data_IF_815683387954
#
_entry.id   IF_815683387954
#
_cell.length_a   1.000
_cell.length_b   1.000
_cell.length_c   1.000
_cell.angle_alpha   90.00
_cell.angle_beta   90.00
_cell.angle_gamma   90.00
#
_symmetry.space_group_name_H-M   'P 1'
#
loop_
_entity.id
_entity.type
_entity.pdbx_description
1 polymer ?
#
# COMPACT_ATOMS: atom_id res chain seq x y z
N UNK A 1 -18.12 19.09 3.80
CA UNK A 1 -16.98 17.65 4.23
C UNK A 1 -18.06 17.09 4.56
N UNK A 2 -16.80 15.98 4.26
CA UNK A 2 -17.58 13.99 4.67
C UNK A 2 -17.20 13.68 5.89
N UNK A 3 -17.37 13.19 6.55
CA UNK A 3 -17.55 12.49 7.67
C UNK A 3 -17.70 10.67 7.28
N UNK A 4 -16.67 10.22 7.55
CA UNK A 4 -16.45 8.56 7.83
C UNK A 4 -16.92 8.10 9.41
N UNK A 5 -17.79 7.39 9.16
CA UNK A 5 -17.95 6.94 11.07
C UNK A 5 -18.60 5.24 10.62
N UNK A 6 -17.91 4.79 12.01
CA UNK A 6 -18.34 3.15 12.34
C UNK A 6 -18.89 2.95 13.29
N UNK A 7 -20.60 2.60 13.31
CA UNK A 7 -21.06 2.59 13.96
C UNK A 7 -20.15 1.56 15.61
N UNK A 8 -20.52 2.09 16.41
CA UNK A 8 -20.88 1.36 17.87
C UNK A 8 -21.33 2.37 19.20
N UNK A 9 -22.66 1.62 18.81
CA UNK A 9 -23.26 2.20 20.31
C UNK A 9 -24.22 3.60 20.43
N UNK A 10 -24.95 4.15 19.91
CA UNK A 10 -25.19 5.64 21.03
C UNK A 10 -25.72 5.07 22.44
N UNK A 11 -24.46 4.89 23.40
CA UNK A 11 -24.26 5.28 24.87
C UNK A 11 -23.29 4.80 25.80
N UNK A 12 -22.68 4.95 26.24
CA UNK A 12 -22.34 6.57 26.79
C UNK A 12 -22.28 7.73 27.48
N UNK A 13 -20.75 7.50 26.44
CA UNK A 13 -20.08 8.79 26.63
C UNK A 13 -19.63 8.85 24.81
N UNK A 14 -20.32 8.45 23.78
CA UNK A 14 -19.64 8.49 22.59
C UNK A 14 -20.89 8.64 21.37
N UNK A 15 -20.65 8.96 19.74
CA UNK A 15 -21.50 9.63 18.97
C UNK A 15 -21.13 9.48 17.72
N UNK A 16 -22.10 9.85 16.43
CA UNK A 16 -21.63 10.54 15.53
C UNK A 16 -21.98 12.27 15.37
N UNK A 17 -21.51 12.91 13.97
CA UNK A 17 -22.29 14.32 14.04
C UNK A 17 -23.82 14.44 13.29
N UNK A 18 -24.66 14.36 14.36
CA UNK A 18 -25.98 14.94 14.05
C UNK A 18 -25.79 16.22 13.11
N UNK A 19 -26.97 15.44 11.70
CA UNK A 19 -26.62 16.47 10.83
C UNK A 19 -27.34 18.09 11.43
N UNK A 20 -28.18 18.10 12.25
CA UNK A 20 -28.77 18.44 12.78
C UNK A 20 -27.67 20.23 13.29
N UNK A 21 -26.84 19.39 13.70
CA UNK A 21 -25.58 19.85 14.52
C UNK A 21 -24.66 20.93 13.01
N UNK A 22 -24.31 20.04 11.94
CA UNK A 22 -23.49 19.92 11.15
C UNK A 22 -23.97 19.68 9.91
N UNK A 23 -24.62 21.53 9.47
CA UNK A 23 -25.59 21.11 7.92
C UNK A 23 -24.99 21.28 7.02
N UNK A 24 -23.90 21.57 6.82
CA UNK A 24 -22.54 21.35 5.54
C UNK A 24 -21.70 20.03 5.64
N UNK A 25 -22.25 18.83 6.71
CA UNK A 25 -21.92 17.46 6.70
C UNK A 25 -22.42 16.57 5.89
N UNK A 26 -21.88 15.70 5.26
CA UNK A 26 -22.70 14.35 4.90
C UNK A 26 -21.89 13.64 5.63
N UNK A 27 -22.59 12.49 6.29
CA UNK A 27 -22.37 11.14 7.15
C UNK A 27 -22.54 10.64 6.62
N UNK A 28 -21.48 9.85 6.25
CA UNK A 28 -21.09 8.42 5.69
C UNK A 28 -20.49 6.60 6.15
N UNK A 29 -21.48 5.73 6.54
CA UNK A 29 -21.43 4.69 7.25
C UNK A 29 -20.70 4.08 6.46
N UNK A 30 -19.34 3.21 6.91
CA UNK A 30 -18.58 2.06 6.06
C UNK A 30 -18.96 1.11 6.29
N UNK A 31 -19.62 0.92 7.85
CA UNK A 31 -20.03 -0.48 8.32
C UNK A 31 -18.75 -1.86 8.74
N UNK A 32 -17.26 -1.07 8.90
CA UNK A 32 -16.48 -1.93 9.10
C UNK A 32 -16.44 -2.53 10.50
N UNK A 33 -15.81 -4.02 10.76
CA UNK A 33 -16.66 -5.00 11.43
C UNK A 33 -15.67 -4.23 12.72
N UNK A 34 -15.81 -4.50 14.22
CA UNK A 34 -14.57 -4.00 15.14
C UNK A 34 -13.56 -5.02 14.94
N UNK A 35 -12.69 -4.97 16.17
CA UNK A 35 -11.52 -5.94 16.22
C UNK A 35 -11.77 -7.56 16.58
N UNK A 36 -12.80 -7.42 17.82
CA UNK A 36 -13.04 -9.12 17.52
C UNK A 36 -13.92 -9.87 16.23
N UNK A 37 -14.24 -9.35 15.90
CA UNK A 37 -14.34 -9.58 14.18
C UNK A 37 -13.58 -10.09 13.66
N UNK A 38 -12.34 -9.27 13.29
CA UNK A 38 -11.43 -8.84 12.38
C UNK A 38 -10.43 -10.33 12.93
N UNK A 39 -9.93 -10.15 14.26
CA UNK A 39 -9.67 -11.72 14.54
C UNK A 39 -10.09 -12.76 14.49
N UNK A 40 -11.56 -12.79 15.10
CA UNK A 40 -12.14 -14.27 14.13
C UNK A 40 -12.08 -14.26 12.89
N UNK A 41 -12.05 -13.61 12.09
CA UNK A 41 -12.13 -13.72 10.71
C UNK A 41 -10.35 -14.16 10.22
N UNK A 42 -9.44 -13.80 11.15
CA UNK A 42 -8.36 -14.43 10.87
C UNK A 42 -7.73 -15.78 11.26
N UNK A 43 -8.60 -15.83 12.46
CA UNK A 43 -8.49 -17.15 12.97
C UNK A 43 -8.97 -18.72 12.35
N UNK A 44 -10.16 -18.29 11.78
CA UNK A 44 -10.57 -19.11 10.47
C UNK A 44 -9.92 -19.36 9.27
N UNK A 45 -9.37 -18.47 8.84
CA UNK A 45 -8.77 -18.29 7.61
C UNK A 45 -7.24 -19.14 7.62
N UNK A 46 -6.66 -18.99 9.27
CA UNK A 46 -5.73 -19.76 9.89
C UNK A 46 -6.06 -21.29 9.74
N UNK A 47 -7.14 -21.79 10.51
CA UNK A 47 -7.62 -22.97 9.88
C UNK A 47 -8.12 -23.55 9.07
N UNK A 48 -8.12 -22.67 8.01
CA UNK A 48 -8.23 -23.02 6.50
C UNK A 48 -7.08 -23.51 5.70
N UNK A 49 -6.21 -22.74 5.62
CA UNK A 49 -4.72 -22.16 5.27
C UNK A 49 -3.67 -23.61 5.88
N UNK A 50 -3.89 -23.86 6.95
CA UNK A 50 -2.80 -24.47 7.53
C UNK A 50 -3.47 -25.46 8.82
N UNK A 51 -3.17 -26.40 8.99
CA UNK A 51 -1.77 -27.36 8.41
C UNK A 51 -2.20 -27.79 6.80
N UNK A 52 -3.29 -28.37 6.87
CA UNK A 52 -4.11 -29.19 5.47
C UNK A 52 -4.85 -28.21 4.68
N UNK A 53 -4.81 -28.43 3.43
CA UNK A 53 -5.97 -27.73 2.47
C UNK A 53 -7.19 -28.60 2.63
N UNK A 54 -8.45 -28.24 2.36
CA UNK A 54 -9.30 -28.89 1.72
C UNK A 54 -9.67 -28.88 0.68
N UNK A 55 -9.05 -29.32 -0.51
CA UNK A 55 -8.70 -28.31 -1.96
C UNK A 55 -10.65 -28.53 -2.81
N UNK A 56 -11.11 -29.66 -2.45
CA UNK A 56 -12.75 -29.78 -2.89
C UNK A 56 -13.51 -28.11 -2.65
N UNK A 57 -13.21 -28.04 -1.42
CA UNK A 57 -13.98 -26.66 -0.56
C UNK A 57 -13.36 -25.78 -0.79
N UNK A 58 -12.37 -25.35 -0.66
CA UNK A 58 -11.08 -24.12 -0.81
C UNK A 58 -12.00 -23.07 -1.11
N UNK A 59 -12.75 -22.73 -1.97
CA UNK A 59 -13.05 -21.52 -2.29
C UNK A 59 -14.65 -21.21 -0.83
N UNK A 60 -15.17 -21.59 -0.63
CA UNK A 60 -16.38 -22.02 -0.10
C UNK A 60 -15.95 -21.83 1.35
N UNK A 61 -14.84 -22.68 1.79
CA UNK A 61 -14.18 -22.29 3.35
C UNK A 61 -13.61 -20.88 3.47
N UNK A 62 -12.80 -20.49 2.57
CA UNK A 62 -12.30 -19.03 2.37
C UNK A 62 -13.40 -18.08 2.36
N UNK A 63 -14.41 -18.51 1.67
CA UNK A 63 -15.29 -17.25 2.13
C UNK A 63 -16.06 -17.32 2.98
N UNK A 64 -16.34 -18.23 3.71
CA UNK A 64 -17.30 -18.50 5.24
C UNK A 64 -16.04 -17.78 6.27
N UNK A 65 -14.74 -17.25 6.07
CA UNK A 65 -13.80 -17.06 6.77
C UNK A 65 -14.50 -14.89 6.85
N UNK A 66 -14.80 -14.94 5.50
CA UNK A 66 -15.15 -13.27 5.15
C UNK A 66 -13.79 -12.10 5.08
N UNK A 67 -12.65 -13.02 5.07
CA UNK A 67 -11.12 -12.22 5.46
C UNK A 67 -11.45 -11.42 3.96
N UNK A 68 -11.29 -11.97 3.12
CA UNK A 68 -11.76 -11.20 1.57
C UNK A 68 -12.36 -10.22 1.97
N UNK A 69 -14.01 -10.34 2.47
CA UNK A 69 -14.81 -9.19 2.28
C UNK A 69 -14.80 -8.20 3.42
N UNK A 70 -13.79 -8.03 4.32
CA UNK A 70 -13.14 -7.32 5.36
C UNK A 70 -12.16 -6.61 4.78
N UNK A 71 -11.11 -7.10 3.70
CA UNK A 71 -10.26 -6.33 2.42
C UNK A 71 -11.30 -5.77 1.54
N UNK A 72 -11.72 -6.19 1.05
CA UNK A 72 -12.84 -5.37 0.21
C UNK A 72 -13.68 -4.47 0.92
N UNK A 73 -13.97 -4.18 1.68
CA UNK A 73 -14.77 -3.41 2.32
C UNK A 73 -13.74 -1.71 3.04
N UNK A 74 -12.43 -2.42 3.21
CA UNK A 74 -11.72 -1.50 3.43
C UNK A 74 -10.71 -0.12 2.15
N UNK A 75 -10.53 -1.22 1.21
CA UNK A 75 -10.45 -0.62 0.37
C UNK A 75 -11.41 -0.12 -0.96
N UNK A 76 -12.77 -0.58 -0.85
CA UNK A 76 -13.59 -0.01 -1.50
C UNK A 76 -13.94 1.81 -0.42
N UNK A 77 -13.79 1.32 1.19
CA UNK A 77 -13.98 2.52 1.67
C UNK A 77 -12.88 4.17 1.08
N UNK A 78 -11.92 2.78 1.33
CA UNK A 78 -10.90 4.36 0.77
C UNK A 78 -10.38 4.30 -0.45
N UNK A 79 -10.99 3.32 -1.57
CA UNK A 79 -11.09 4.54 -2.85
C UNK A 79 -12.33 5.28 -2.53
N UNK A 80 -13.36 4.91 -1.90
CA UNK A 80 -14.41 5.99 -2.06
C UNK A 80 -13.65 7.66 -1.41
N UNK A 81 -12.73 7.35 -0.34
CA UNK A 81 -12.16 8.89 0.00
C UNK A 81 -11.75 9.54 -0.62
N UNK A 82 -10.77 8.66 -1.32
CA UNK A 82 -9.72 8.88 -2.42
C UNK A 82 -10.44 9.77 -3.86
N UNK A 83 -11.57 9.62 -4.04
CA UNK A 83 -12.52 9.58 -5.26
C UNK A 83 -13.34 11.08 -4.59
N UNK A 84 -13.83 11.36 -3.60
CA UNK A 84 -14.23 12.19 -2.79
C UNK A 84 -13.32 13.79 -2.71
N UNK A 85 -12.15 13.23 -2.42
CA UNK A 85 -11.17 14.58 -2.08
C UNK A 85 -9.99 14.94 -3.80
N UNK A 86 -10.43 13.92 -4.41
CA UNK A 86 -9.49 14.13 -6.06
C UNK A 86 -10.94 14.48 -6.64
N UNK A 87 -11.82 13.66 -7.39
CA UNK A 87 -12.76 14.11 -8.36
C UNK A 87 -14.18 14.79 -7.37
N UNK A 88 -14.20 14.52 -6.02
CA UNK A 88 -14.97 15.76 -5.67
C UNK A 88 -14.99 17.04 -4.93
N UNK A 89 -13.30 17.41 -5.18
CA UNK A 89 -12.84 18.12 -4.55
C UNK A 89 -13.16 18.40 -2.92
N UNK A 90 -13.51 17.57 -2.33
CA UNK A 90 -14.32 17.79 -1.15
C UNK A 90 -13.53 17.17 0.26
N UNK A 91 -12.95 18.11 1.33
CA UNK A 91 -12.57 17.76 2.33
C UNK A 91 -13.66 16.50 3.38
N UNK A 92 -12.50 15.66 3.81
CA UNK A 92 -13.13 14.69 4.33
C UNK A 92 -12.61 14.59 5.86
N UNK A 93 -13.15 14.29 6.54
CA UNK A 93 -13.25 13.86 7.88
C UNK A 93 -13.35 12.39 8.36
N UNK A 94 -12.21 11.54 8.78
CA UNK A 94 -12.63 9.89 9.07
C UNK A 94 -12.45 9.59 10.22
N UNK A 95 -13.44 9.65 11.25
CA UNK A 95 -13.15 8.48 12.94
C UNK A 95 -13.75 7.32 12.83
N UNK A 96 -13.37 6.90 13.90
CA UNK A 96 -14.23 5.77 14.62
C UNK A 96 -14.36 6.04 15.98
N UNK A 97 -14.15 4.72 16.82
CA UNK A 97 -14.96 5.09 18.13
C UNK A 97 -13.81 5.68 18.80
N UNK A 98 -11.95 4.88 18.64
CA UNK A 98 -11.07 5.87 19.44
C UNK A 98 -10.56 6.23 18.38
N UNK A 99 -10.48 6.25 16.84
CA UNK A 99 -9.43 7.43 15.81
C UNK A 99 -8.29 6.18 15.84
N UNK A 100 -7.81 5.21 16.22
CA UNK A 100 -6.07 4.87 15.98
C UNK A 100 -6.37 3.27 15.07
N UNK A 101 -7.64 2.99 15.14
CA UNK A 101 -7.34 1.86 14.42
C UNK A 101 -8.30 1.82 12.45
N UNK A 102 -9.28 1.67 12.27
CA UNK A 102 -9.66 1.88 11.57
C UNK A 102 -9.53 3.08 10.56
N UNK A 103 -9.35 4.07 11.33
CA UNK A 103 -8.92 5.21 10.89
C UNK A 103 -7.82 5.71 10.00
N UNK A 104 -6.55 4.83 10.87
CA UNK A 104 -5.16 4.65 10.49
C UNK A 104 -5.31 3.71 9.16
N UNK A 105 -6.25 2.89 9.11
CA UNK A 105 -6.38 1.69 7.76
C UNK A 105 -6.97 2.58 6.60
N UNK A 106 -7.89 3.30 6.56
CA UNK A 106 -8.78 4.23 5.84
C UNK A 106 -7.98 5.66 5.12
N UNK A 107 -7.05 5.85 5.80
CA UNK A 107 -6.35 7.74 5.96
C UNK A 107 -5.21 6.53 5.39
N UNK A 108 -4.56 5.33 5.70
CA UNK A 108 -3.15 5.49 4.78
C UNK A 108 -3.28 4.83 3.67
N UNK A 109 -4.45 3.96 3.48
CA UNK A 109 -4.86 3.45 2.26
C UNK A 109 -5.16 4.77 1.30
N UNK A 110 -5.93 5.84 1.88
CA UNK A 110 -6.21 7.19 0.84
C UNK A 110 -5.24 7.63 0.76
N UNK A 111 -4.46 7.64 1.46
CA UNK A 111 -2.79 8.57 1.22
C UNK A 111 -1.95 7.62 -0.18
N UNK A 112 -2.17 6.65 -0.12
CA UNK A 112 -1.43 5.55 -1.00
C UNK A 112 -2.10 5.72 -2.33
N UNK A 113 -3.09 5.80 -2.49
CA UNK A 113 -4.15 6.33 -3.24
C UNK A 113 -3.68 7.45 -4.01
N UNK A 114 -3.64 8.48 -3.19
CA UNK A 114 -3.93 10.02 -3.84
C UNK A 114 -2.44 10.28 -4.15
N UNK A 115 -1.46 10.18 -2.90
CA UNK A 115 0.30 10.40 -3.40
C UNK A 115 1.11 9.33 -3.35
N UNK A 116 1.70 9.97 -4.82
CA UNK A 116 2.88 8.81 -5.20
C UNK A 116 4.00 8.75 -4.35
N UNK A 117 4.65 9.64 -3.29
CA UNK A 117 5.53 9.66 -2.57
C UNK A 117 5.11 8.70 -1.74
N UNK A 118 3.88 8.03 -1.13
CA UNK A 118 3.63 7.27 0.18
C UNK A 118 4.14 5.65 -1.05
N UNK A 119 4.11 5.68 -1.98
CA UNK A 119 4.60 4.31 -2.92
C UNK A 119 6.06 4.46 -3.44
N UNK A 120 6.59 5.05 -2.79
CA UNK A 120 7.84 4.96 -2.46
C UNK A 120 8.49 4.22 -1.68
N UNK A 121 9.78 3.73 -1.34
CA UNK A 121 10.00 2.97 -0.38
C UNK A 121 10.28 3.52 1.13
N UNK A 122 10.93 4.64 0.90
CA UNK A 122 10.94 5.66 1.72
C UNK A 122 9.78 5.91 2.21
N UNK A 123 9.31 6.59 1.32
CA UNK A 123 7.31 7.38 1.78
C UNK A 123 6.84 6.57 2.12
N UNK A 124 6.52 4.93 1.70
CA UNK A 124 5.65 3.82 2.89
C UNK A 124 6.55 4.08 4.04
N UNK A 125 7.51 3.37 4.46
CA UNK A 125 8.35 3.80 5.77
C UNK A 125 7.56 5.18 6.40
N UNK A 126 7.61 6.52 5.87
CA UNK A 126 7.56 7.67 6.54
C UNK A 126 5.45 7.24 6.40
N UNK A 127 5.15 6.70 5.66
CA UNK A 127 3.46 6.58 5.98
C UNK A 127 3.25 5.47 7.09
N UNK A 128 3.66 4.46 7.42
CA UNK A 128 3.73 3.99 8.60
C UNK A 128 4.48 4.84 10.03
N UNK A 129 5.15 5.21 9.87
CA UNK A 129 6.13 6.05 11.09
C UNK A 129 4.70 7.50 11.62
N UNK A 130 4.27 8.03 10.10
CA UNK A 130 3.27 9.00 10.57
C UNK A 130 1.60 7.91 11.28
N UNK A 131 0.80 7.61 10.21
CA UNK A 131 -0.55 7.40 10.38
C UNK A 131 -0.83 6.14 11.35
N UNK A 132 0.47 5.60 11.47
CA UNK A 132 0.26 4.21 12.59
C UNK A 132 1.29 4.70 13.89
N UNK A 133 2.71 4.80 13.55
CA UNK A 133 3.14 4.87 14.85
C UNK A 133 3.22 6.46 15.46
N UNK A 134 3.06 7.03 15.08
CA UNK A 134 2.98 8.52 15.49
C UNK A 134 1.14 8.75 16.19
N UNK A 135 0.73 8.15 15.40
CA UNK A 135 -1.07 8.43 15.71
C UNK A 135 -1.74 7.43 16.68
N UNK A 136 -0.75 6.86 17.16
CA UNK A 136 -0.81 5.60 18.00
C UNK A 136 -1.91 4.52 18.13
N UNK A 137 -1.20 4.19 17.17
CA UNK A 137 -2.12 2.81 16.22
C UNK A 137 -1.78 1.76 18.16
N UNK A 138 -1.96 1.19 18.80
CA UNK A 138 -1.68 0.48 20.09
C UNK A 138 -0.81 -1.18 19.38
N UNK A 139 0.01 -1.16 18.84
CA UNK A 139 0.72 -2.16 17.92
C UNK A 139 1.26 -3.15 19.51
N UNK A 140 1.58 -2.71 20.41
CA UNK A 140 1.92 -3.74 21.86
C UNK A 140 0.84 -4.20 22.05
N UNK A 141 -0.62 -3.66 22.07
CA UNK A 141 -1.65 -4.49 23.02
C UNK A 141 -2.68 -5.03 21.72
N UNK A 142 -2.27 -4.87 20.42
CA UNK A 142 -2.83 -5.38 19.01
C UNK A 142 -2.59 -6.72 18.84
N UNK A 143 -1.03 -6.53 18.90
CA UNK A 143 -0.27 -8.23 18.48
C UNK A 143 0.26 -8.85 19.53
N UNK A 144 0.59 -8.10 21.23
CA UNK A 144 0.40 -8.55 22.31
C UNK A 144 2.11 -9.37 22.50
N UNK A 145 3.19 -8.45 22.59
CA UNK A 145 4.04 -8.16 22.36
C UNK A 145 4.75 -9.21 23.47
N UNK A 146 5.49 -10.16 24.21
CA UNK A 146 6.11 -10.81 24.95
C UNK A 146 4.63 -11.08 25.61
N UNK A 147 3.56 -10.59 25.83
CA UNK A 147 2.47 -11.53 26.30
C UNK A 147 1.88 -12.76 26.62
N UNK A 148 2.12 -13.22 27.22
CA UNK A 148 1.20 -14.34 27.76
C UNK A 148 0.19 -14.78 27.74
N UNK A 149 -0.42 -13.93 27.99
CA UNK A 149 -2.31 -14.05 27.52
C UNK A 149 -2.58 -14.05 26.04
N UNK A 150 -2.35 -15.08 25.26
CA UNK A 150 -2.85 -15.20 23.54
C UNK A 150 -4.73 -15.02 23.95
N UNK A 151 -4.96 -14.93 24.77
CA UNK A 151 -6.61 -14.93 24.85
C UNK A 151 -7.24 -13.52 25.05
N UNK A 152 -6.36 -12.63 25.23
CA UNK A 152 -6.19 -11.33 25.51
C UNK A 152 -7.75 -10.84 24.12
N UNK A 153 -8.78 -10.05 24.41
CA UNK A 153 -9.18 -9.39 23.83
C UNK A 153 -9.21 -8.12 23.01
N UNK A 154 -7.83 -7.86 23.06
CA UNK A 154 -7.35 -6.56 22.66
C UNK A 154 -7.10 -6.60 21.28
N UNK A 155 -6.07 -8.07 21.26
CA UNK A 155 -5.74 -8.41 20.34
C UNK A 155 -6.22 -8.73 18.72
N UNK A 156 -5.80 -7.71 17.94
CA UNK A 156 -6.47 -8.01 16.47
C UNK A 156 -5.87 -7.49 15.27
N UNK A 157 -5.71 -8.36 14.21
CA UNK A 157 -4.82 -8.29 12.87
C UNK A 157 -4.94 -7.21 12.20
N UNK A 158 -5.53 -5.95 12.28
CA UNK A 158 -5.72 -4.91 11.70
C UNK A 158 -4.06 -3.83 10.88
N UNK A 159 -3.60 -3.94 11.77
CA UNK A 159 -2.40 -3.52 10.67
C UNK A 159 -1.97 -4.75 9.71
N UNK A 160 -1.99 -5.99 9.79
CA UNK A 160 -1.94 -7.33 8.57
C UNK A 160 -3.05 -6.90 7.66
N UNK A 161 -4.11 -6.44 7.92
CA UNK A 161 -5.20 -5.95 6.85
C UNK A 161 -4.78 -4.54 5.63
N UNK A 162 -4.39 -3.66 6.74
CA UNK A 162 -3.43 -2.28 5.78
C UNK A 162 -2.55 -2.88 5.22
N UNK A 163 -1.39 -3.98 5.33
CA UNK A 163 -0.63 -4.37 4.55
C UNK A 163 -1.08 -5.28 3.50
N UNK A 164 -2.00 -6.04 3.47
CA UNK A 164 -2.81 -7.17 2.86
C UNK A 164 -3.49 -6.23 1.96
N UNK A 165 -4.33 -5.37 2.23
CA UNK A 165 -4.56 -4.14 1.35
C UNK A 165 -3.73 -3.53 0.10
N UNK A 166 -2.57 -3.44 0.51
CA UNK A 166 -1.55 -3.29 0.17
C UNK A 166 -0.41 -3.80 -1.19
N UNK A 167 -0.85 -4.91 -0.71
CA UNK A 167 -0.37 -6.07 -1.63
C UNK A 167 -1.68 -6.25 -2.63
N UNK A 168 -2.68 -6.32 -2.37
CA UNK A 168 -3.80 -6.34 -3.39
C UNK A 168 -3.52 -5.16 -4.34
N UNK A 169 -3.25 -3.85 -4.19
CA UNK A 169 -3.24 -2.39 -5.08
C UNK A 169 -1.36 -3.10 -5.79
N UNK A 170 -0.37 -3.58 -4.98
CA UNK A 170 0.08 -3.96 -5.80
C UNK A 170 0.44 -4.86 -7.00
N UNK A 171 -0.81 -5.99 -6.50
CA UNK A 171 -1.15 -6.83 -7.65
C UNK A 171 -2.34 -6.25 -9.05
N UNK A 172 -3.07 -5.32 -8.45
CA UNK A 172 -3.71 -4.56 -9.88
C UNK A 172 -2.95 -3.83 -10.00
N UNK A 173 -1.58 -2.85 -9.52
CA UNK A 173 -0.74 -1.75 -10.25
C UNK A 173 0.66 -2.44 -10.15
N UNK A 174 0.97 -3.39 -10.84
CA UNK A 174 2.39 -3.97 -10.86
C UNK A 174 3.81 -3.02 -10.99
N UNK A 175 3.41 -1.42 -11.44
CA UNK A 175 4.49 -1.02 -11.66
C UNK A 175 4.29 0.20 -10.98
N UNK A 176 3.38 0.67 -10.23
CA UNK A 176 2.77 2.09 -9.31
C UNK A 176 3.68 1.81 -8.06
N UNK A 177 4.58 0.73 -7.44
CA UNK A 177 4.86 1.05 -6.46
C UNK A 177 6.28 0.45 -6.23
N UNK A 178 7.24 1.27 -5.58
CA UNK A 178 8.44 0.72 -5.59
C UNK A 178 9.17 -0.09 -4.82
N UNK A 179 8.35 -0.74 -3.50
CA UNK A 179 8.94 -1.85 -3.00
C UNK A 179 7.72 -3.07 -3.41
N UNK A 180 8.37 -4.30 -3.02
CA UNK A 180 8.34 -5.64 -3.51
C UNK A 180 7.36 -6.08 -2.60
N UNK A 181 6.99 -7.57 -2.94
CA UNK A 181 5.84 -8.11 -1.88
C UNK A 181 7.36 -8.53 -0.78
N UNK A 182 8.34 -9.09 -0.92
CA UNK A 182 9.30 -9.51 0.04
C UNK A 182 9.07 -8.39 1.05
N UNK A 183 9.46 -6.92 1.06
CA UNK A 183 9.15 -5.67 1.89
C UNK A 183 7.79 -6.01 2.68
N UNK A 184 6.82 -6.00 2.21
CA UNK A 184 5.55 -6.24 2.99
C UNK A 184 5.74 -7.42 3.72
N UNK A 185 6.06 -9.02 3.50
CA UNK A 185 5.98 -9.79 4.20
C UNK A 185 7.20 -9.53 5.45
N UNK A 186 8.19 -9.26 5.20
CA UNK A 186 9.61 -8.76 6.29
C UNK A 186 8.97 -7.43 7.00
N UNK A 187 8.06 -6.69 6.60
CA UNK A 187 7.13 -5.81 7.89
C UNK A 187 6.40 -6.49 8.35
N UNK A 188 5.66 -7.38 7.69
CA UNK A 188 4.73 -8.47 8.95
C UNK A 188 5.40 -8.77 9.57
N UNK A 189 6.94 -10.04 9.16
CA UNK A 189 7.20 -10.78 9.72
C UNK A 189 7.94 -9.85 11.25
N UNK A 190 8.29 -8.82 11.31
CA UNK A 190 9.36 -7.78 12.07
C UNK A 190 7.93 -7.09 12.86
N UNK A 191 6.82 -7.14 12.79
CA UNK A 191 5.45 -6.28 13.55
C UNK A 191 5.55 -7.63 14.41
N UNK A 192 5.98 -9.15 14.64
CA UNK A 192 5.71 -9.55 15.42
C UNK A 192 7.54 -10.17 16.15
N UNK A 193 8.34 -9.75 15.91
CA UNK A 193 9.67 -10.75 15.87
C UNK A 193 10.71 -9.56 17.23
N UNK A 194 9.82 -8.39 17.45
CA UNK A 194 10.19 -7.40 18.36
C UNK A 194 11.74 -7.42 18.58
N UNK A 195 12.64 -8.00 17.28
CA UNK A 195 14.40 -7.62 16.89
C UNK A 195 13.91 -6.21 16.92
N UNK A 196 13.01 -4.95 16.66
CA UNK A 196 13.31 -3.81 16.19
C UNK A 196 12.20 -2.79 16.84
N UNK A 197 12.79 -1.75 17.40
CA UNK A 197 11.69 -0.78 18.15
C UNK A 197 10.48 -0.58 17.64
N UNK A 198 10.54 -0.48 15.81
CA UNK A 198 10.01 0.28 15.24
C UNK A 198 8.15 -0.08 15.68
N UNK A 199 7.64 -1.48 15.93
CA UNK A 199 6.32 -1.42 16.24
C UNK A 199 6.51 -2.05 17.97
N UNK A 200 7.10 -1.57 18.84
CA UNK A 200 6.81 -1.62 20.34
C UNK A 200 6.33 -0.34 20.67
N UNK A 201 5.22 -0.26 21.78
CA UNK A 201 4.77 0.21 22.58
C UNK A 201 3.38 0.44 22.54
N UNK A 202 2.60 1.63 22.44
CA UNK A 202 1.43 1.49 21.88
C UNK A 202 0.85 3.50 21.51
N UNK A 203 2.03 4.20 21.82
CA UNK A 203 1.70 5.45 21.49
C UNK A 203 3.53 6.13 21.23
N UNK A 204 3.63 7.53 20.65
CA UNK A 204 4.68 7.95 20.47
C UNK A 204 5.23 8.29 22.15
N UNK A 205 4.31 8.99 22.98
CA UNK A 205 4.74 9.23 24.10
C UNK A 205 5.46 7.91 25.22
N UNK A 206 4.44 6.82 24.62
CA UNK A 206 5.04 5.31 25.28
C UNK A 206 6.78 5.53 24.60
N UNK A 207 6.86 5.82 23.78
CA UNK A 207 8.13 5.31 23.08
C UNK A 207 9.10 6.18 23.73
N UNK A 208 8.81 7.42 23.96
CA UNK A 208 10.01 8.21 24.43
C UNK A 208 10.19 7.97 25.65
N UNK A 209 9.45 7.96 26.41
CA UNK A 209 9.43 7.67 27.79
C UNK A 209 10.59 6.15 27.95
N UNK A 210 10.11 5.28 27.17
CA UNK A 210 11.04 3.90 26.83
C UNK A 210 12.24 4.40 26.70
N UNK A 211 12.67 5.43 25.72
CA UNK A 211 13.97 5.76 24.63
C UNK A 211 13.55 4.52 23.61
N UNK A 212 13.00 4.71 23.07
CA UNK A 212 13.22 3.42 22.03
C UNK A 212 14.13 3.39 21.20
N UNK A 213 14.02 4.81 20.79
CA UNK A 213 14.77 4.99 19.66
C UNK A 213 16.45 5.33 19.67
N UNK A 214 16.98 5.58 21.16
CA UNK A 214 17.98 5.36 21.27
C UNK A 214 18.70 3.78 22.40
N UNK A 215 17.45 3.33 22.61
CA UNK A 215 17.74 1.90 23.12
C UNK A 215 17.76 0.53 22.45
N UNK A 216 16.99 0.71 20.87
CA UNK A 216 16.72 -0.39 19.70
C UNK A 216 17.17 0.17 19.00
N UNK A 217 17.06 -0.86 17.49
CA UNK A 217 17.58 -0.61 16.28
C UNK A 217 16.15 -0.29 15.40
N UNK A 218 15.71 0.97 14.25
CA UNK A 218 14.85 0.71 13.65
C UNK A 218 14.92 -0.59 12.56
N UNK A 219 13.63 -0.84 12.31
CA UNK A 219 13.33 -1.81 10.83
C UNK A 219 13.68 -1.06 9.84
N UNK A 220 13.41 0.15 9.17
CA UNK A 220 14.02 1.20 8.74
C UNK A 220 15.59 0.66 7.69
N UNK A 221 16.39 0.81 8.89
CA UNK A 221 17.63 0.73 9.42
C UNK A 221 18.49 -0.09 8.31
N UNK A 222 17.72 -1.61 8.97
CA UNK A 222 17.78 -2.50 8.44
C UNK A 222 17.07 -2.45 6.80
N UNK A 223 15.95 -2.49 6.70
CA UNK A 223 15.31 -2.62 4.93
C UNK A 223 16.50 -1.57 4.13
N UNK A 224 16.38 -0.09 4.45
CA UNK A 224 17.16 0.73 3.90
C UNK A 224 19.08 0.54 3.59
N UNK A 225 19.61 -0.70 4.60
CA UNK A 225 20.83 -1.19 4.16
C UNK A 225 21.08 -1.56 2.93
N UNK A 226 19.75 -2.48 2.47
CA UNK A 226 19.77 -3.53 1.54
C UNK A 226 18.36 -3.36 0.58
N UNK A 227 18.79 -1.84 0.07
CA UNK A 227 17.31 -1.89 -0.65
C UNK A 227 17.00 -2.59 -1.57
N UNK A 228 18.07 -3.50 -2.77
CA UNK A 228 17.99 -3.85 -3.78
C UNK A 228 16.97 -5.54 -3.09
N UNK A 229 16.97 -5.76 -2.16
CA UNK A 229 16.11 -6.88 -2.25
C UNK A 229 14.54 -6.64 -1.89
N UNK A 230 13.97 -5.51 -1.67
CA UNK A 230 12.56 -4.62 -1.41
C UNK A 230 12.83 -4.13 -2.52
N UNK A 231 13.40 -3.57 -3.75
CA UNK A 231 12.77 -3.09 -4.87
C UNK A 231 12.04 -3.78 -6.08
N UNK A 232 11.07 -2.94 -6.66
CA UNK A 232 10.33 -3.67 -7.68
C UNK A 232 10.98 -3.53 -9.30
N UNK A 233 11.08 -4.00 -9.98
CA UNK A 233 12.60 -3.57 -10.80
C UNK A 233 10.98 -3.04 -11.97
N UNK A 234 9.78 -3.30 -12.35
CA UNK A 234 9.06 -2.72 -12.70
C UNK A 234 8.20 -1.25 -12.45
N UNK A 235 9.03 -0.72 -11.20
CA UNK A 235 8.61 0.75 -10.58
C UNK A 235 9.14 1.44 -11.68
N UNK A 236 7.63 2.18 -11.88
CA UNK A 236 7.70 3.37 -12.72
C UNK A 236 7.15 4.59 -11.68
N UNK A 237 7.85 5.84 -11.63
CA UNK A 237 7.53 7.24 -11.07
C UNK A 237 6.32 7.98 -12.13
N UNK A 238 5.06 7.73 -12.02
CA UNK A 238 4.21 8.35 -12.44
C UNK A 238 4.00 9.41 -11.34
N UNK A 239 4.53 10.81 -11.65
CA UNK A 239 4.01 11.91 -10.64
C UNK A 239 2.82 12.15 -11.23
N UNK A 240 1.73 12.54 -10.03
CA UNK A 240 0.71 12.98 -10.12
C UNK A 240 -0.55 11.66 -10.45
N UNK A 241 -0.24 10.92 -10.29
CA UNK A 241 -1.05 9.55 -10.80
C UNK A 241 -1.90 8.79 -10.07
N UNK A 242 -3.12 9.53 -9.67
CA UNK A 242 -4.24 8.65 -8.88
C UNK A 242 -4.62 7.26 -8.74
N UNK A 243 -4.30 6.17 -8.15
CA UNK A 243 -4.83 4.51 -8.26
C UNK A 243 -6.56 4.17 -7.44
N UNK A 244 -7.12 3.98 -8.28
CA UNK A 244 -8.43 3.63 -7.89
C UNK A 244 -8.50 2.11 -7.63
N UNK A 245 -8.29 1.47 -7.07
CA UNK A 245 -8.13 -0.32 -6.63
C UNK A 245 -9.75 -0.55 -7.33
N UNK A 246 -9.93 -1.58 -7.65
CA UNK A 246 -11.35 -2.37 -7.88
C UNK A 246 -11.33 -3.28 -6.42
N UNK A 247 -12.22 -2.74 -5.61
CA UNK A 247 -12.82 -3.14 -4.67
C UNK A 247 -14.01 -4.05 -4.77
N UNK A 248 -13.65 -5.34 -5.44
CA UNK A 248 -14.83 -7.01 -6.03
C UNK A 248 -14.04 -7.87 -5.43
N UNK A 249 -14.86 -8.72 -5.29
CA UNK A 249 -14.80 -9.95 -4.85
C UNK A 249 -14.01 -10.43 -5.82
N UNK A 250 -14.06 -10.36 -7.22
CA UNK A 250 -13.74 -11.22 -8.59
C UNK A 250 -12.08 -10.85 -8.97
N UNK A 251 -11.94 -9.22 -8.38
CA UNK A 251 -10.32 -8.98 -7.99
C UNK A 251 -9.29 -9.08 -7.18
N UNK A 252 -10.20 -9.55 -5.96
CA UNK A 252 -9.35 -9.21 -4.80
C UNK A 252 -8.29 -10.92 -4.70
N UNK A 253 -7.39 -11.38 -4.30
CA UNK A 253 -6.91 -12.67 -4.45
C UNK A 253 -6.78 -12.74 -2.50
N UNK A 254 -6.68 -14.00 -2.61
CA UNK A 254 -6.07 -14.48 -0.78
C UNK A 254 -4.59 -14.46 -1.25
N UNK A 255 -3.76 -13.52 -0.31
CA UNK A 255 -2.34 -13.38 -0.10
C UNK A 255 -1.57 -14.59 0.06
N UNK A 256 -1.56 -15.78 -0.82
CA UNK A 256 -1.09 -17.18 -0.60
C UNK A 256 0.33 -17.43 -0.23
N UNK A 257 1.07 -16.47 -0.92
CA UNK A 257 2.57 -16.25 0.21
C UNK A 257 2.62 -15.75 1.15
N UNK A 258 1.65 -14.44 1.47
CA UNK A 258 1.59 -14.66 3.24
C UNK A 258 1.19 -15.94 4.15
N UNK A 259 -0.15 -16.03 3.62
CA UNK A 259 -1.25 -16.96 4.70
C UNK A 259 -0.64 -18.39 4.61
N UNK A 260 0.01 -18.82 3.20
CA UNK A 260 -0.04 -20.33 2.99
C UNK A 260 1.82 -20.72 2.83
N UNK A 261 2.31 -19.32 3.26
CA UNK A 261 4.01 -19.92 2.76
C UNK A 261 4.67 -21.32 3.80
N UNK A 262 3.80 -21.53 4.49
CA UNK A 262 4.42 -22.85 5.26
C UNK A 262 3.99 -24.18 4.64
N UNK A 263 2.75 -23.71 4.09
CA UNK A 263 2.12 -24.87 3.25
C UNK A 263 3.40 -25.53 2.17
N UNK A 264 3.43 -26.43 2.03
CA UNK A 264 4.40 -27.15 1.06
C UNK A 264 4.10 -27.48 -0.21
N UNK A 265 2.52 -27.61 -0.58
CA UNK A 265 2.17 -27.48 -1.96
C UNK A 265 2.22 -25.89 -2.54
N UNK A 266 1.88 -25.03 -0.91
CA UNK A 266 1.07 -23.60 -1.94
C UNK A 266 2.42 -22.91 -1.81
N UNK A 267 3.74 -23.31 -1.40
CA UNK A 267 5.04 -22.70 -1.38
C UNK A 267 6.10 -22.91 -2.73
N UNK A 268 6.05 -21.55 -3.31
CA UNK A 268 6.78 -21.65 -4.84
C UNK A 268 7.97 -21.96 -4.84
N UNK A 269 8.08 -22.88 -5.95
CA UNK A 269 10.24 -23.63 -5.83
C UNK A 269 10.73 -22.40 -5.51
N UNK A 270 10.71 -21.52 -6.55
CA UNK A 270 11.70 -20.22 -6.41
C UNK A 270 11.28 -19.37 -5.77
N UNK A 271 12.09 -18.47 -5.13
CA UNK A 271 12.10 -17.29 -4.14
C UNK A 271 11.56 -16.43 -5.25
N UNK A 272 10.36 -15.81 -5.47
CA UNK A 272 10.17 -14.25 -6.32
C UNK A 272 10.82 -13.57 -6.46
N UNK A 273 11.64 -13.00 -4.82
CA UNK A 273 12.64 -12.16 -5.29
C UNK A 273 13.87 -11.98 -5.31
N UNK A 274 14.20 -13.20 -5.26
CA UNK A 274 15.68 -13.14 -6.50
C UNK A 274 15.62 -13.17 -8.05
N UNK A 275 14.07 -13.81 -8.50
CA UNK A 275 13.62 -13.64 -9.65
C UNK A 275 14.17 -11.66 -9.98
N UNK A 276 13.24 -11.51 -8.84
CA UNK A 276 13.50 -9.23 -9.07
C UNK A 276 14.56 -9.11 -8.94
N UNK A 277 15.70 -9.36 -8.05
CA UNK A 277 16.62 -8.95 -7.75
C UNK A 277 17.94 -8.98 -9.35
N UNK A 278 17.53 -10.69 -9.60
CA UNK A 278 18.20 -10.60 -10.91
C UNK A 278 17.63 -9.20 -11.95
N UNK A 279 16.45 -9.28 -12.19
CA UNK A 279 16.05 -8.35 -13.21
C UNK A 279 16.51 -6.84 -13.14
N UNK A 280 16.61 -6.08 -11.45
CA UNK A 280 16.86 -5.23 -11.23
C UNK A 280 18.33 -4.99 -12.39
N UNK A 281 19.16 -6.00 -11.56
CA UNK A 281 20.50 -5.98 -12.39
C UNK A 281 21.05 -5.82 -13.90
N UNK A 282 19.53 -6.63 -14.37
CA UNK A 282 19.76 -6.69 -15.89
C UNK A 282 19.08 -5.03 -16.54
N UNK A 283 18.22 -4.98 -16.01
CA UNK A 283 17.88 -3.53 -15.54
C UNK A 283 18.58 -2.46 -15.94
N UNK A 284 19.88 -2.40 -14.88
CA UNK A 284 21.17 -1.65 -14.91
C UNK A 284 21.76 -1.49 -15.47
N UNK A 285 22.17 -3.05 -16.14
CA UNK A 285 23.17 -3.62 -17.40
C UNK A 285 22.49 -3.05 -18.65
N UNK A 286 21.23 -3.52 -18.81
CA UNK A 286 20.69 -2.75 -20.42
C UNK A 286 20.83 -1.50 -20.48
N UNK A 287 20.40 -0.43 -19.26
CA UNK A 287 20.15 1.19 -19.75
C UNK A 287 21.83 1.25 -19.69
N UNK A 288 22.71 1.10 -19.24
CA UNK A 288 24.27 1.36 -19.03
C UNK A 288 24.42 1.13 -20.92
N UNK A 289 24.35 0.20 -21.25
CA UNK A 289 24.68 -0.34 -23.12
C UNK A 289 23.71 0.32 -24.00
N UNK A 290 22.41 0.74 -23.30
CA UNK A 290 21.66 1.87 -24.03
C UNK A 290 22.32 3.47 -23.82
N UNK A 291 22.65 3.63 -22.95
CA UNK A 291 23.77 4.75 -23.05
C UNK A 291 25.02 4.95 -23.37
N UNK A 292 25.82 3.98 -23.76
CA UNK A 292 26.61 3.44 -24.62
C UNK A 292 26.43 3.76 -25.92
N UNK A 293 25.58 2.80 -26.49
CA UNK A 293 25.04 3.22 -27.75
C UNK A 293 24.62 4.49 -28.08
N UNK A 294 24.18 5.05 -27.58
CA UNK A 294 23.41 6.78 -27.92
C UNK A 294 24.70 7.93 -27.95
N UNK A 295 25.85 7.41 -27.04
CA UNK A 295 26.79 7.97 -26.99
C UNK A 295 27.64 7.86 -28.45
N UNK A 296 27.99 6.74 -28.81
CA UNK A 296 28.53 6.01 -29.96
C UNK A 296 27.46 6.84 -31.21
N UNK A 297 26.20 7.00 -31.02
CA UNK A 297 25.35 7.94 -32.42
C UNK A 297 25.21 8.99 -32.18
N UNK A 298 25.54 9.50 -30.88
CA UNK A 298 26.02 11.52 -31.41
C UNK A 298 27.33 11.31 -31.56
N UNK A 299 28.34 10.27 -30.97
CA UNK A 299 29.76 10.79 -31.88
C UNK A 299 30.17 10.56 -33.28
N UNK A 300 29.03 9.41 -33.80
CA UNK A 300 29.10 9.41 -35.36
C UNK A 300 28.05 10.16 -36.38
N UNK A 301 27.30 11.60 -35.70
CA UNK A 301 26.80 12.39 -35.88
C UNK A 301 27.32 14.08 -36.79
N UNK A 302 28.57 13.98 -36.98
CA UNK A 302 28.68 15.73 -37.25
C UNK A 302 29.64 15.91 -38.89
N UNK A 303 28.27 15.05 -39.54
CA UNK A 303 29.00 15.48 -41.38
C UNK A 303 27.53 15.16 -41.88
N UNK A 304 26.47 16.43 -41.80
CA UNK A 304 25.78 16.82 -43.24
C UNK A 304 24.82 18.12 -42.46
N UNK A 305 25.64 19.46 -42.33
CA UNK A 305 24.76 20.64 -42.48
C UNK A 305 25.91 21.71 -42.34
N UNK A 306 26.97 21.74 -43.87
CA UNK A 306 27.26 22.92 -44.57
C UNK A 306 27.68 22.71 -45.96
N UNK A 307 27.12 22.77 -46.99
CA UNK A 307 27.47 23.48 -48.10
C UNK A 307 26.22 23.55 -48.93
N UNK A 308 25.61 24.13 -48.68
CA UNK A 308 25.66 25.48 -50.01
C UNK A 308 24.80 27.07 -49.93
N UNK A 309 25.08 28.47 -49.66
CA UNK A 309 24.49 29.07 -50.07
C UNK A 309 25.31 30.08 -51.10
N UNK A 310 25.02 30.06 -52.14
CA UNK A 310 24.70 31.44 -52.85
C UNK A 310 23.91 31.09 -54.42
N UNK A 311 22.68 31.98 -54.30
CA UNK A 311 21.74 32.54 -55.29
C UNK A 311 22.31 32.97 -56.80
N UNK A 312 21.13 33.79 -57.92
CA UNK A 312 20.23 33.38 -58.00
C UNK A 312 19.73 33.54 -59.59
N UNK A 313 18.42 33.25 -59.85
CA UNK A 313 17.92 33.66 -61.20
C UNK A 313 16.70 33.59 -61.35
N UNK A 314 15.76 35.00 -61.30
CA UNK A 314 14.51 35.19 -61.85
C UNK A 314 14.10 34.44 -62.72
N UNK A 315 12.81 34.23 -62.72
CA UNK A 315 11.41 33.99 -63.95
C UNK A 315 10.49 34.08 -62.73
N UNK A 316 9.42 34.85 -63.10
CA UNK A 316 8.00 35.32 -62.87
C UNK A 316 7.15 34.26 -63.36
N UNK A 317 5.73 34.50 -62.65
CA UNK A 317 5.07 33.42 -63.47
C UNK A 317 3.97 33.65 -61.92
N UNK A 318 2.67 34.04 -62.22
CA UNK A 318 1.55 34.37 -61.15
C UNK A 318 0.69 33.15 -60.86
N UNK A 319 -0.35 33.12 -59.62
CA UNK A 319 -0.86 32.45 -58.80
C UNK A 319 -2.40 32.26 -59.64
N UNK A 320 -2.87 31.08 -59.10
CA UNK A 320 -4.44 30.28 -59.90
C UNK A 320 -4.70 29.64 -58.55
N UNK A 321 -5.62 30.26 -57.43
CA UNK A 321 -7.11 29.62 -57.42
C UNK A 321 -7.31 28.25 -57.35
N UNK A 322 -7.72 27.69 -56.47
CA UNK A 322 -9.29 27.58 -55.44
C UNK A 322 -9.32 26.49 -54.42
N UNK A 323 -9.57 27.03 -53.31
CA UNK A 323 -10.73 26.30 -52.39
C UNK A 323 -11.26 24.92 -52.72
N UNK A 324 -11.30 24.08 -51.73
CA UNK A 324 -12.50 23.48 -51.40
C UNK A 324 -12.30 22.98 -49.81
#
# INVERSE_FOLDING_TARGET
MLYFYFPHTQAKDGGYENESFYPNVELIFLEMPNIHVIRESLRKLKDVVYPTTDEPHWHSAIDQTHWLEYIRLLLAGATKMAYRLECGKTSVVVHCSDGWDRTAQLTSLSMLMLDSHYRTLRGFQVLVEKEWISFGHKFSARVGHGDENHANSERSPLFVQFIDCVWQMTQQFPAAFEFNELFLITVLDHLYSCLFGTFLCNSEQERAAKEVQTKTVSLWSYVNSQTEDFTNPFYMNYEDHVLYPLASSRHLELWTTYYARWSPCMRPQVPVHQALKELLLLRAELQRKVEELHRETSSHSPFLSSEHSSSPSHATGSPLHAAI
#
